data_IF_401663569000
#
_entry.id   IF_401663569000
#
_cell.length_a   1.000
_cell.length_b   1.000
_cell.length_c   1.000
_cell.angle_alpha   90.00
_cell.angle_beta   90.00
_cell.angle_gamma   90.00
#
_symmetry.space_group_name_H-M   'P 1'
#
loop_
_entity.id
_entity.type
_entity.pdbx_description
1 polymer ?
#
# COMPACT_ATOMS: atom_id res chain seq x y z
N UNK A 1 56.56 10.91 -7.81
CA UNK A 1 55.34 11.16 -8.37
C UNK A 1 54.32 10.01 -8.28
N UNK A 2 53.91 9.63 -7.15
CA UNK A 2 53.13 8.60 -6.87
C UNK A 2 51.16 8.56 -7.43
N UNK A 3 51.61 7.98 -8.23
CA UNK A 3 49.91 7.90 -8.91
C UNK A 3 49.06 7.00 -7.86
N UNK A 4 47.98 8.10 -7.34
CA UNK A 4 46.97 7.41 -6.50
C UNK A 4 45.92 6.92 -7.72
N UNK A 5 46.16 5.51 -7.04
CA UNK A 5 45.02 4.53 -8.19
C UNK A 5 43.28 4.62 -7.50
N UNK A 6 42.49 5.71 -7.74
CA UNK A 6 41.17 5.87 -7.33
C UNK A 6 40.45 4.65 -7.63
N UNK A 7 40.19 3.74 -6.31
CA UNK A 7 39.30 2.66 -5.93
C UNK A 7 37.92 2.79 -7.01
N UNK A 8 37.27 2.30 -7.80
CA UNK A 8 35.60 2.67 -8.28
C UNK A 8 34.97 2.39 -6.63
N UNK A 9 34.25 3.30 -6.50
CA UNK A 9 33.28 3.71 -5.25
C UNK A 9 32.24 1.78 -6.16
N UNK A 10 32.17 1.31 -4.64
CA UNK A 10 31.32 -0.07 -4.82
C UNK A 10 29.68 0.87 -5.78
N UNK A 11 29.41 -0.43 -6.40
CA UNK A 11 27.66 0.09 -6.87
C UNK A 11 27.04 -0.38 -6.01
N UNK A 12 25.96 0.57 -5.23
CA UNK A 12 25.40 0.26 -3.94
C UNK A 12 24.19 -1.10 -4.25
N UNK A 13 24.67 -1.98 -2.99
CA UNK A 13 24.16 -3.03 -2.73
C UNK A 13 22.42 -2.86 -3.05
N UNK A 14 22.16 -4.04 -3.90
CA UNK A 14 20.98 -4.14 -4.45
C UNK A 14 20.06 -4.29 -3.07
N UNK A 15 18.81 -4.32 -2.58
CA UNK A 15 18.42 -4.55 -1.53
C UNK A 15 17.57 -5.73 -1.49
N UNK A 16 18.01 -6.75 -0.39
CA UNK A 16 17.58 -8.33 -0.87
C UNK A 16 16.12 -7.89 -0.16
N UNK A 17 15.22 -8.93 -1.20
CA UNK A 17 13.85 -8.51 -1.66
C UNK A 17 13.52 -9.50 -0.89
N UNK A 18 12.16 -9.70 -0.17
CA UNK A 18 11.51 -11.51 0.41
C UNK A 18 11.19 -12.37 -0.63
N UNK A 19 11.39 -13.45 -0.30
CA UNK A 19 11.21 -14.46 -1.57
C UNK A 19 9.63 -14.19 -1.98
N UNK A 20 9.28 -13.82 -3.64
CA UNK A 20 7.96 -13.44 -4.03
C UNK A 20 7.32 -14.99 -4.62
N UNK A 21 5.90 -14.82 -4.98
CA UNK A 21 5.23 -13.97 -4.28
C UNK A 21 4.97 -14.26 -2.16
N UNK A 22 4.64 -13.53 -1.91
CA UNK A 22 5.26 -13.83 -0.66
C UNK A 22 3.34 -13.25 0.03
N UNK A 23 2.82 -14.02 1.49
CA UNK A 23 1.91 -13.55 2.37
C UNK A 23 3.06 -12.59 3.42
N UNK A 24 2.41 -11.70 3.27
CA UNK A 24 3.08 -10.48 4.53
C UNK A 24 2.10 -10.76 5.54
N UNK A 25 2.55 -11.21 6.66
CA UNK A 25 1.34 -11.90 7.85
C UNK A 25 1.68 -10.99 9.05
N UNK A 26 0.89 -10.43 9.42
CA UNK A 26 1.07 -9.03 9.70
C UNK A 26 -0.31 -8.43 11.09
N UNK A 27 -0.02 -7.43 11.34
CA UNK A 27 -0.91 -6.99 12.24
C UNK A 27 -1.03 -5.15 11.86
N UNK A 28 -2.24 -4.67 11.30
CA UNK A 28 -2.48 -3.02 11.09
C UNK A 28 -3.12 -2.49 12.37
N UNK A 29 -2.44 -1.64 13.13
CA UNK A 29 -2.41 -0.30 13.74
C UNK A 29 -3.26 0.61 13.15
N UNK A 30 -3.90 1.44 14.16
CA UNK A 30 -4.74 2.99 14.13
C UNK A 30 -4.55 3.05 15.22
N UNK A 31 -3.83 4.33 15.55
CA UNK A 31 -4.05 4.97 16.66
C UNK A 31 -4.39 6.64 16.09
N UNK A 32 -5.66 7.28 17.21
CA UNK A 32 -6.02 8.69 17.39
C UNK A 32 -5.94 9.46 18.33
N UNK A 33 -5.07 10.47 18.26
CA UNK A 33 -4.61 11.02 19.70
C UNK A 33 -5.82 11.87 20.57
N UNK A 34 -7.00 12.27 19.43
CA UNK A 34 -7.28 13.34 20.07
C UNK A 34 -8.33 13.85 18.73
N UNK A 35 -9.45 14.33 18.76
CA UNK A 35 -10.33 15.08 20.26
C UNK A 35 -10.97 13.58 20.99
N UNK A 36 -10.96 12.95 19.80
CA UNK A 36 -12.23 11.30 20.67
C UNK A 36 -10.61 10.32 20.20
N UNK A 37 -9.82 9.68 21.59
CA UNK A 37 -8.78 8.81 21.20
C UNK A 37 -9.62 7.96 21.07
N UNK A 38 -8.97 7.17 20.25
CA UNK A 38 -9.37 5.66 19.94
C UNK A 38 -8.05 4.99 19.20
N UNK A 39 -8.10 3.95 19.18
CA UNK A 39 -7.02 2.99 18.94
C UNK A 39 -7.47 1.34 18.79
N UNK A 40 -7.30 0.75 17.63
CA UNK A 40 -6.90 -0.92 17.45
C UNK A 40 -6.16 -1.34 16.94
N UNK A 41 -6.04 -2.44 16.84
CA UNK A 41 -5.31 -3.00 16.00
C UNK A 41 -6.15 -4.70 15.78
N UNK A 42 -5.71 -4.91 14.36
CA UNK A 42 -6.47 -6.48 13.72
C UNK A 42 -5.15 -7.06 13.36
N UNK A 43 -4.94 -8.18 13.37
CA UNK A 43 -4.22 -9.09 12.31
C UNK A 43 -4.94 -9.42 11.04
N UNK A 44 -4.24 -9.01 10.04
CA UNK A 44 -4.10 -8.76 8.98
C UNK A 44 -3.22 -9.88 8.04
N UNK A 45 -3.13 -10.37 6.90
CA UNK A 45 -2.25 -10.67 5.67
C UNK A 45 -2.80 -10.12 4.73
N UNK A 46 -1.48 -9.27 4.02
CA UNK A 46 -1.60 -8.88 2.37
C UNK A 46 -0.59 -9.63 1.76
N UNK A 47 -0.77 -9.29 0.45
CA UNK A 47 -0.04 -10.41 -0.81
C UNK A 47 1.16 -9.12 -1.44
N UNK A 48 2.26 -9.59 -0.77
CA UNK A 48 3.44 -9.05 -1.73
C UNK A 48 3.98 -9.98 -2.97
N UNK A 49 3.50 -8.93 -4.28
CA UNK A 49 3.54 -9.84 -5.44
C UNK A 49 4.24 -9.48 -6.56
N UNK A 50 5.06 -9.69 -7.58
CA UNK A 50 5.80 -8.66 -8.61
C UNK A 50 4.50 -8.91 -9.72
N UNK A 51 4.49 -7.55 -9.95
CA UNK A 51 3.77 -7.60 -11.54
C UNK A 51 3.81 -8.10 -12.54
N UNK A 52 4.97 -8.31 -12.93
CA UNK A 52 5.58 -9.06 -13.85
C UNK A 52 5.26 -11.16 -14.43
N UNK A 53 5.32 -11.53 -12.68
CA UNK A 53 4.49 -12.48 -11.90
C UNK A 53 3.88 -12.52 -11.04
N UNK A 54 2.65 -12.16 -11.63
CA UNK A 54 1.21 -12.56 -10.38
C UNK A 54 0.85 -13.55 -10.51
N UNK A 55 0.83 -14.43 -8.97
CA UNK A 55 0.66 -15.74 -8.74
C UNK A 55 -0.98 -16.20 -9.41
N UNK A 56 -0.36 -17.27 -9.99
CA UNK A 56 -1.91 -18.21 -10.63
C UNK A 56 -2.62 -18.89 -9.51
N UNK A 57 -3.91 -18.95 -9.15
CA UNK A 57 -4.03 -19.94 -8.54
C UNK A 57 -4.89 -20.89 -9.21
N UNK A 58 -4.72 -22.32 -8.51
CA UNK A 58 -5.82 -22.94 -9.26
C UNK A 58 -6.71 -22.87 -9.17
N UNK A 59 -7.99 -23.90 -9.86
CA UNK A 59 -9.14 -23.08 -9.94
C UNK A 59 -10.24 -22.91 -8.83
N UNK A 60 -9.94 -23.93 -7.81
CA UNK A 60 -10.08 -24.21 -6.58
C UNK A 60 -10.42 -23.23 -5.36
N UNK A 61 -8.65 -22.43 -5.49
CA UNK A 61 -8.49 -21.22 -4.98
C UNK A 61 -8.47 -19.95 -5.23
N UNK A 62 -8.68 -19.75 -6.87
CA UNK A 62 -8.75 -18.88 -7.56
C UNK A 62 -10.20 -17.92 -7.07
N UNK A 63 -11.15 -18.27 -6.46
CA UNK A 63 -11.75 -17.50 -5.72
C UNK A 63 -11.68 -16.75 -4.46
N UNK A 64 -10.10 -17.32 -3.76
CA UNK A 64 -10.15 -16.89 -2.67
C UNK A 64 -8.61 -16.19 -2.41
N UNK A 65 -8.14 -15.42 -3.84
CA UNK A 65 -7.09 -14.98 -3.95
C UNK A 65 -6.76 -14.37 -5.55
N UNK A 66 -7.51 -13.53 -5.68
CA UNK A 66 -7.55 -13.02 -7.46
C UNK A 66 -6.92 -11.44 -7.06
N UNK A 67 -6.12 -11.36 -8.30
CA UNK A 67 -6.05 -9.86 -8.29
C UNK A 67 -6.70 -9.45 -10.03
N UNK A 68 -6.54 -7.55 -10.07
CA UNK A 68 -7.98 -7.87 -11.02
C UNK A 68 -7.95 -6.09 -11.34
N UNK A 69 -6.99 -5.67 -12.15
CA UNK A 69 -6.99 -4.37 -12.70
C UNK A 69 -8.06 -3.20 -12.73
N UNK A 70 -9.23 -3.61 -12.51
CA UNK A 70 -10.36 -3.19 -11.76
C UNK A 70 -10.29 -2.63 -10.03
N UNK A 71 -9.51 -3.11 -9.59
CA UNK A 71 -9.33 -2.65 -8.32
C UNK A 71 -7.96 -1.87 -7.90
N UNK A 72 -7.33 -1.21 -8.90
CA UNK A 72 -6.16 -0.68 -8.95
C UNK A 72 -6.74 0.39 -9.91
N UNK A 73 -5.90 1.72 -9.84
CA UNK A 73 -5.77 2.44 -10.64
C UNK A 73 -5.50 2.55 -12.07
N UNK A 74 -6.05 3.50 -13.15
CA UNK A 74 -6.07 3.41 -13.87
C UNK A 74 -7.04 2.32 -15.21
N UNK A 75 -6.71 2.01 -16.21
CA UNK A 75 -7.44 1.76 -17.22
C UNK A 75 -7.62 -0.24 -16.72
N UNK A 76 -9.25 -0.74 -16.71
CA UNK A 76 -9.17 -2.18 -16.11
C UNK A 76 -8.99 -2.60 -17.17
N UNK A 77 -9.02 -2.39 -18.38
CA UNK A 77 -8.73 -3.61 -19.47
C UNK A 77 -7.03 -3.75 -19.75
N UNK A 78 -5.92 -2.91 -19.09
CA UNK A 78 -4.95 -3.15 -19.45
C UNK A 78 -4.29 -3.82 -17.36
N UNK A 79 -2.78 -4.43 -18.41
CA UNK A 79 -2.51 -5.26 -16.92
C UNK A 79 -1.65 -3.97 -16.10
N UNK A 80 -2.20 -4.43 -14.47
CA UNK A 80 -1.60 -3.88 -13.22
C UNK A 80 -0.89 -2.95 -13.57
N UNK A 81 1.02 -3.49 -13.78
CA UNK A 81 2.33 -3.01 -14.19
C UNK A 81 1.43 -2.17 -15.50
N UNK A 82 1.10 -2.25 -16.26
CA UNK A 82 0.92 -1.02 -17.89
C UNK A 82 0.29 0.37 -17.02
N UNK A 83 -0.42 -0.06 -16.39
CA UNK A 83 -1.53 0.85 -15.56
C UNK A 83 -0.21 2.23 -14.33
N UNK A 84 0.19 1.49 -13.75
CA UNK A 84 1.35 1.76 -13.41
C UNK A 84 2.51 2.73 -13.76
N UNK A 85 2.81 1.83 -14.70
CA UNK A 85 4.03 2.38 -15.68
C UNK A 85 3.14 3.58 -16.74
N UNK A 86 1.73 4.03 -16.90
CA UNK A 86 1.26 5.06 -17.66
C UNK A 86 1.16 6.04 -16.55
N UNK A 87 0.59 5.89 -15.13
CA UNK A 87 0.52 7.00 -14.35
C UNK A 87 2.53 7.84 -13.71
N UNK A 88 3.11 6.46 -13.75
CA UNK A 88 4.21 7.35 -13.56
C UNK A 88 4.85 8.01 -14.84
N UNK A 89 4.68 7.91 -16.29
CA UNK A 89 4.92 8.78 -17.31
C UNK A 89 4.33 10.01 -17.42
N UNK A 90 2.81 9.92 -16.70
CA UNK A 90 2.53 11.14 -16.48
C UNK A 90 3.09 12.41 -15.56
N UNK A 91 3.97 11.90 -14.83
CA UNK A 91 5.14 12.09 -13.20
C UNK A 91 6.52 12.37 -14.41
N UNK A 92 6.63 11.99 -15.45
CA UNK A 92 7.96 12.18 -16.12
C UNK A 92 9.21 11.25 -16.06
N UNK A 93 8.20 9.62 -15.01
CA UNK A 93 9.14 8.70 -14.82
C UNK A 93 9.09 7.43 -15.63
N UNK A 94 10.21 7.30 -15.88
CA UNK A 94 10.01 5.53 -16.97
C UNK A 94 11.21 4.54 -16.15
N UNK A 95 10.59 3.34 -16.05
CA UNK A 95 11.08 2.59 -15.26
C UNK A 95 12.30 1.68 -16.57
N UNK A 96 12.14 1.79 -17.42
CA UNK A 96 12.79 1.20 -18.63
C UNK A 96 12.21 -0.51 -18.84
N UNK A 97 12.85 -0.95 -20.20
CA UNK A 97 12.50 -2.31 -20.65
C UNK A 97 12.54 -3.45 -19.24
N UNK A 98 13.59 -3.13 -18.44
CA UNK A 98 13.69 -4.36 -17.25
C UNK A 98 13.04 -3.60 -16.07
N UNK A 99 12.60 -2.54 -16.20
CA UNK A 99 11.78 -1.83 -14.98
C UNK A 99 10.75 -2.66 -14.04
N UNK A 100 10.79 -3.13 -12.59
CA UNK A 100 10.52 -4.00 -12.23
C UNK A 100 9.09 -3.31 -10.97
N UNK A 101 7.99 -3.67 -10.93
CA UNK A 101 7.06 -2.93 -9.72
C UNK A 101 6.51 -4.31 -8.79
N UNK A 102 6.64 -4.15 -7.73
CA UNK A 102 6.19 -5.08 -6.66
C UNK A 102 4.96 -3.75 -5.91
N UNK A 103 3.96 -5.44 -5.80
CA UNK A 103 2.97 -4.31 -5.16
C UNK A 103 2.88 -5.12 -3.85
N UNK A 104 2.45 -4.57 -3.06
CA UNK A 104 1.50 -5.16 -1.58
C UNK A 104 -0.03 -4.51 -1.43
N UNK A 105 -0.84 -5.59 -1.59
CA UNK A 105 -1.90 -5.36 -1.86
C UNK A 105 -2.82 -6.29 -1.23
N UNK A 106 -4.09 -6.13 -1.17
CA UNK A 106 -5.33 -7.27 -0.80
C UNK A 106 -5.75 -7.71 -2.07
N UNK A 107 -5.58 -9.69 -2.24
CA UNK A 107 -6.62 -10.04 -3.24
C UNK A 107 -8.17 -10.05 -2.85
N UNK A 108 -8.98 -9.96 -3.94
CA UNK A 108 -9.89 -10.34 -4.12
C UNK A 108 -10.20 -12.15 -3.44
N UNK A 109 -11.08 -12.11 -2.20
CA UNK A 109 -11.77 -13.39 -1.69
C UNK A 109 -13.43 -13.22 -1.57
N UNK A 110 -13.85 -14.22 -2.63
CA UNK A 110 -14.91 -14.51 -3.01
C UNK A 110 -15.80 -13.21 -3.68
N UNK A 111 -14.97 -12.67 -4.70
CA UNK A 111 -15.79 -11.43 -5.59
C UNK A 111 -15.44 -10.22 -4.91
N UNK A 112 -15.52 -9.75 -3.78
CA UNK A 112 -15.08 -9.27 -3.07
C UNK A 112 -13.82 -8.77 -2.48
N UNK A 113 -12.91 -7.08 -2.81
CA UNK A 113 -11.84 -6.62 -2.63
C UNK A 113 -12.25 -5.32 -1.99
N UNK A 114 -11.24 -5.05 -0.90
CA UNK A 114 -11.46 -4.14 0.18
C UNK A 114 -10.10 -3.56 0.42
N UNK A 115 -9.41 -2.71 -0.67
CA UNK A 115 -7.84 -1.85 0.19
C UNK A 115 -7.46 -0.70 0.09
N UNK A 116 -7.65 -0.27 1.50
CA UNK A 116 -7.66 0.79 2.28
C UNK A 116 -6.52 1.30 1.27
N UNK A 117 -5.24 0.72 1.43
CA UNK A 117 -3.55 1.13 0.97
C UNK A 117 -2.95 -0.01 0.41
N UNK A 118 -2.87 -0.16 -1.33
CA UNK A 118 -1.84 -0.60 -2.11
C UNK A 118 -1.16 0.17 -2.33
N UNK A 119 0.33 -0.45 -1.94
CA UNK A 119 2.06 -0.11 -2.01
C UNK A 119 2.37 -0.78 -3.33
N UNK A 120 3.18 0.32 -4.53
CA UNK A 120 3.84 0.06 -5.26
C UNK A 120 5.34 0.61 -5.44
N UNK A 121 6.30 -0.55 -5.23
CA UNK A 121 7.64 0.20 -5.28
C UNK A 121 8.33 -0.07 -6.87
N UNK A 122 8.56 0.85 -7.11
CA UNK A 122 8.99 0.86 -8.64
C UNK A 122 10.74 1.31 -8.86
N UNK A 123 11.06 -0.03 -9.74
CA UNK A 123 12.64 -0.01 -9.31
C UNK A 123 12.90 -0.02 -11.08
N UNK A 124 13.84 0.61 -11.28
CA UNK A 124 14.37 1.08 -12.60
C UNK A 124 14.81 -0.51 -13.16
N UNK A 125 15.70 -0.19 -13.95
CA UNK A 125 16.28 -1.20 -14.87
C UNK A 125 17.77 -1.87 -14.73
N UNK A 126 18.17 -0.97 -13.61
CA UNK A 126 19.24 -1.22 -13.00
C UNK A 126 19.29 -1.86 -11.06
N UNK A 127 17.42 -1.68 -11.34
CA UNK A 127 17.27 -2.33 -9.91
C UNK A 127 17.42 -1.57 -8.70
N UNK A 128 17.12 -0.11 -8.85
CA UNK A 128 17.44 1.27 -8.13
C UNK A 128 15.54 1.60 -7.70
N UNK A 129 15.24 1.80 -6.58
CA UNK A 129 14.17 1.96 -6.31
C UNK A 129 14.33 3.44 -6.90
N UNK A 130 12.97 3.95 -8.23
CA UNK A 130 12.55 4.95 -8.48
C UNK A 130 11.49 6.23 -7.53
N UNK A 131 10.97 5.06 -7.57
CA UNK A 131 9.46 5.47 -6.60
C UNK A 131 9.02 4.58 -5.83
N UNK A 132 7.68 5.08 -4.99
CA UNK A 132 6.65 4.55 -4.68
C UNK A 132 5.44 4.99 -4.82
N UNK A 133 4.52 4.26 -5.86
CA UNK A 133 3.29 4.47 -5.51
C UNK A 133 2.28 4.15 -4.40
N UNK A 134 1.52 4.83 -3.72
CA UNK A 134 0.68 5.03 -2.50
C UNK A 134 -0.66 5.20 -3.10
N UNK A 135 -1.52 4.14 -3.13
CA UNK A 135 -2.67 3.90 -3.98
C UNK A 135 -3.53 3.78 -2.73
N UNK A 136 -4.79 4.99 -2.64
CA UNK A 136 -5.53 4.68 -1.19
C UNK A 136 -6.91 4.93 -1.79
N UNK A 137 -7.60 3.97 -1.31
CA UNK A 137 -9.28 3.90 -1.41
C UNK A 137 -9.80 4.48 -0.02
N UNK A 138 -11.28 5.27 -0.23
CA UNK A 138 -12.34 5.46 0.68
C UNK A 138 -13.47 4.26 0.55
N UNK A 139 -13.89 4.31 1.29
CA UNK A 139 -15.21 3.68 1.46
C UNK A 139 -16.37 4.10 0.34
N UNK A 140 -16.39 4.93 0.03
CA UNK A 140 -17.23 5.49 -1.41
C UNK A 140 -16.78 4.74 -2.87
N UNK A 141 -15.91 4.28 -2.77
CA UNK A 141 -15.25 3.60 -4.33
C UNK A 141 -14.61 4.49 -5.04
N UNK A 142 -14.03 5.71 -4.48
CA UNK A 142 -12.91 6.60 -4.98
C UNK A 142 -11.52 6.52 -4.48
N UNK A 143 -10.37 6.48 -5.20
CA UNK A 143 -9.37 6.01 -5.24
C UNK A 143 -8.51 7.64 -5.74
N UNK A 144 -7.03 7.29 -4.99
CA UNK A 144 -6.28 8.47 -5.08
C UNK A 144 -4.92 7.79 -5.05
N UNK A 145 -3.61 8.24 -5.75
CA UNK A 145 -2.33 7.36 -5.81
C UNK A 145 -1.70 9.14 -5.40
N UNK A 146 -0.44 8.79 -4.36
CA UNK A 146 0.69 9.43 -4.41
C UNK A 146 2.16 8.63 -4.74
N UNK A 147 2.51 9.89 -5.86
CA UNK A 147 3.42 9.56 -6.19
C UNK A 147 4.89 9.95 -5.08
N UNK A 148 5.77 9.12 -4.71
CA UNK A 148 6.30 9.26 -3.84
C UNK A 148 7.94 8.86 -3.67
N UNK A 149 9.13 10.05 -3.57
CA UNK A 149 10.26 9.47 -3.82
C UNK A 149 10.82 9.45 -2.10
N UNK A 150 10.66 8.31 -1.86
CA UNK A 150 11.66 7.86 -0.35
C UNK A 150 12.74 8.28 -0.32
N UNK A 151 13.22 9.04 0.51
CA UNK A 151 14.58 9.00 1.15
C UNK A 151 15.35 7.37 1.73
N UNK A 152 16.64 7.74 2.25
CA UNK A 152 17.68 6.43 2.30
C UNK A 152 16.56 5.24 3.22
N UNK A 153 15.85 6.39 4.47
CA UNK A 153 15.39 5.95 5.69
C UNK A 153 13.72 5.15 5.33
N UNK A 154 13.76 5.51 3.74
CA UNK A 154 12.15 5.09 3.39
C UNK A 154 11.41 5.76 3.25
N UNK A 155 11.62 7.01 3.76
CA UNK A 155 10.49 8.02 4.40
C UNK A 155 9.90 9.35 3.36
N UNK A 156 8.78 9.40 3.16
CA UNK A 156 8.48 10.42 1.83
C UNK A 156 7.19 11.70 2.63
N UNK A 157 7.34 12.77 2.08
CA UNK A 157 6.04 13.48 2.59
C UNK A 157 5.66 14.07 1.65
N UNK A 158 4.37 14.73 2.01
CA UNK A 158 3.35 14.73 0.61
C UNK A 158 2.18 15.61 1.17
N UNK A 159 1.76 16.55 0.78
CA UNK A 159 -0.02 17.10 1.11
C UNK A 159 -0.63 16.11 0.77
N UNK A 160 -1.56 16.32 2.45
CA UNK A 160 -3.12 15.17 2.28
C UNK A 160 -4.09 15.82 1.15
N UNK A 161 -3.88 15.25 -0.18
CA UNK A 161 -5.35 15.80 -1.48
C UNK A 161 -6.54 15.17 -1.38
N UNK A 162 -6.28 13.85 -0.71
CA UNK A 162 -7.53 13.08 -0.99
C UNK A 162 -8.59 12.71 0.42
N UNK A 163 -9.61 12.61 0.66
CA UNK A 163 -10.89 12.20 1.32
C UNK A 163 -10.91 11.10 1.72
N UNK A 164 -10.35 10.47 2.83
CA UNK A 164 -10.43 9.00 2.80
C UNK A 164 -11.19 9.01 3.41
N UNK A 165 -11.66 9.72 4.94
CA UNK A 165 -11.95 8.95 5.85
C UNK A 165 -13.07 10.49 6.01
N UNK A 166 -14.60 10.23 6.75
CA UNK A 166 -15.31 11.30 7.18
C UNK A 166 -15.24 12.22 8.57
N UNK A 167 -14.10 11.87 9.73
CA UNK A 167 -13.92 12.42 10.21
C UNK A 167 -12.26 13.32 10.07
N UNK A 168 -11.91 13.34 8.99
CA UNK A 168 -10.91 14.28 8.94
C UNK A 168 -10.97 14.91 7.18
N UNK A 169 -10.69 16.19 7.44
CA UNK A 169 -10.78 17.17 5.87
C UNK A 169 -9.48 17.00 5.00
N UNK A 170 -9.13 17.40 3.97
CA UNK A 170 -8.31 17.48 3.23
C UNK A 170 -6.94 18.12 3.82
N UNK A 171 -7.00 18.67 4.58
CA UNK A 171 -6.24 19.46 5.04
C UNK A 171 -5.15 18.40 5.84
N UNK A 172 -3.53 19.26 5.92
CA UNK A 172 -2.36 18.48 6.66
C UNK A 172 -1.63 17.50 5.56
N UNK A 173 -0.59 17.33 6.20
CA UNK A 173 0.23 16.39 5.34
C UNK A 173 0.46 14.91 5.99
N UNK A 174 0.81 14.27 5.12
CA UNK A 174 1.21 12.86 5.22
C UNK A 174 2.79 12.52 5.59
N UNK A 175 2.80 12.29 6.69
CA UNK A 175 4.27 11.45 6.23
C UNK A 175 4.09 10.06 6.09
N UNK A 176 4.67 9.39 5.60
CA UNK A 176 4.51 8.11 4.67
C UNK A 176 5.91 7.30 5.60
N UNK A 177 6.25 5.95 5.82
CA UNK A 177 7.98 5.53 5.96
C UNK A 177 7.25 3.79 5.62
N UNK A 178 8.35 3.51 4.55
CA UNK A 178 7.73 2.07 3.67
C UNK A 178 9.35 1.43 4.14
N UNK A 179 8.95 0.01 4.46
CA UNK A 179 9.74 -0.64 4.76
C UNK A 179 9.74 -1.91 3.71
N UNK A 180 10.74 -2.49 3.14
CA UNK A 180 10.58 -3.77 2.01
C UNK A 180 11.70 -4.42 2.45
N UNK A 181 12.33 -5.30 3.55
CA UNK A 181 13.02 -6.23 4.03
C UNK A 181 13.04 -7.43 3.99
N UNK A 182 13.76 -8.90 3.74
CA UNK A 182 13.62 -10.20 3.69
C UNK A 182 12.55 -10.57 5.22
N UNK A 183 12.83 -9.44 5.95
CA UNK A 183 12.50 -10.39 7.25
C UNK A 183 10.91 -9.42 7.93
N UNK A 184 10.84 -8.66 6.84
CA UNK A 184 9.89 -6.98 7.66
C UNK A 184 9.57 -6.40 6.30
N UNK A 185 8.26 -6.33 6.47
CA UNK A 185 7.06 -5.73 5.61
C UNK A 185 6.91 -4.79 6.05
N UNK A 186 6.46 -3.61 6.33
CA UNK A 186 5.80 -2.38 6.73
C UNK A 186 5.75 -1.20 6.20
N UNK A 187 4.46 -0.22 6.14
CA UNK A 187 4.25 0.87 6.09
C UNK A 187 3.71 1.87 7.06
N UNK A 188 4.11 2.86 7.57
CA UNK A 188 3.78 3.40 8.51
C UNK A 188 2.58 5.10 7.50
N UNK A 189 1.79 5.18 8.09
CA UNK A 189 1.02 6.53 7.87
C UNK A 189 0.89 7.09 8.89
N UNK A 190 1.32 8.55 8.81
CA UNK A 190 1.09 9.35 9.71
C UNK A 190 0.52 10.92 9.19
N UNK A 191 -0.94 11.51 9.54
CA UNK A 191 -1.35 12.47 9.68
C UNK A 191 -0.98 13.46 10.26
N UNK A 192 -0.28 14.77 9.90
CA UNK A 192 0.21 15.53 10.75
C UNK A 192 -0.62 16.61 10.65
N UNK A 193 -1.04 17.99 11.55
CA UNK A 193 -1.92 18.66 11.15
C UNK A 193 -1.68 19.97 12.37
N UNK A 194 -1.28 20.86 12.14
CA UNK A 194 -0.46 21.81 13.31
C UNK A 194 0.63 21.33 14.06
N UNK A 195 1.52 20.86 13.52
CA UNK A 195 2.54 20.21 13.96
C UNK A 195 2.06 19.12 14.84
N UNK A 196 0.61 19.05 15.05
CA UNK A 196 0.37 17.88 15.83
C UNK A 196 0.52 16.32 14.91
N UNK A 197 0.61 15.34 15.24
CA UNK A 197 0.29 13.87 14.85
C UNK A 197 -1.33 13.96 15.11
N UNK A 198 -2.26 13.94 14.31
CA UNK A 198 -4.01 14.07 14.13
C UNK A 198 -4.17 12.17 14.25
N UNK A 199 -3.47 11.76 13.17
CA UNK A 199 -3.67 10.41 13.00
C UNK A 199 -2.74 9.65 12.67
N UNK A 200 -2.33 8.24 13.27
CA UNK A 200 -1.39 7.01 12.73
C UNK A 200 -1.87 5.60 12.32
N UNK A 201 -1.96 5.10 11.31
CA UNK A 201 -2.13 4.10 10.48
C UNK A 201 -0.37 3.41 10.38
N UNK A 202 -0.47 1.82 10.83
CA UNK A 202 0.87 0.89 10.97
C UNK A 202 0.48 -0.17 10.50
N UNK A 203 0.98 -0.54 9.04
CA UNK A 203 0.98 -2.24 8.95
C UNK A 203 2.44 -2.53 9.18
N UNK A 204 2.58 -3.56 9.77
CA UNK A 204 3.84 -4.49 10.04
C UNK A 204 3.71 -5.56 10.13
N UNK A 205 4.23 -6.35 9.40
CA UNK A 205 4.02 -8.43 8.87
C UNK A 205 5.76 -8.50 8.83
N UNK A 206 5.57 -10.12 8.72
CA UNK A 206 6.91 -10.82 7.96
C UNK A 206 6.15 -11.84 6.94
N UNK A 207 6.86 -11.47 5.83
CA UNK A 207 6.86 -12.00 4.58
C UNK A 207 7.49 -13.26 5.10
N UNK A 208 6.21 -14.59 4.35
CA UNK A 208 6.07 -15.77 4.26
C UNK A 208 6.12 -16.22 2.70
N UNK A 209 6.79 -17.24 1.71
CA UNK A 209 6.54 -17.39 0.78
C UNK A 209 4.68 -18.39 0.84
N UNK A 210 4.44 -17.81 -0.78
CA UNK A 210 2.83 -17.87 -0.71
C UNK A 210 2.28 -18.99 -0.96
N UNK A 211 2.66 -20.32 -0.71
CA UNK A 211 2.77 -21.52 -0.52
C UNK A 211 1.01 -21.85 -0.62
N UNK A 212 0.43 -22.98 -1.39
CA UNK A 212 -0.78 -23.77 -1.27
C UNK A 212 -0.87 -23.55 0.04
N UNK A 213 -0.27 -24.17 0.61
CA UNK A 213 -0.31 -24.50 2.28
C UNK A 213 -0.08 -23.60 3.06
N UNK A 214 0.27 -22.33 3.05
CA UNK A 214 0.55 -21.14 3.29
C UNK A 214 -0.86 -20.21 3.61
N UNK A 215 -1.45 -20.11 2.13
CA UNK A 215 -2.73 -19.47 1.50
C UNK A 215 -4.06 -20.54 2.16
N UNK A 216 -3.56 -22.11 2.45
CA UNK A 216 -4.96 -22.40 3.33
C UNK A 216 -4.71 -22.27 4.79
N UNK A 217 -4.37 -22.11 4.93
CA UNK A 217 -3.44 -21.96 6.44
C UNK A 217 -4.34 -20.51 6.85
N UNK A 218 -3.78 -19.37 5.89
CA UNK A 218 -4.64 -18.18 6.22
C UNK A 218 -5.90 -18.02 6.20
N UNK A 219 -6.32 -18.61 4.74
CA UNK A 219 -7.97 -18.69 4.85
C UNK A 219 -8.81 -19.24 6.26
N UNK A 220 -7.91 -20.42 6.79
CA UNK A 220 -8.67 -20.88 7.94
C UNK A 220 -8.18 -19.84 9.25
N UNK A 221 -7.62 -19.29 9.37
CA UNK A 221 -7.15 -18.57 10.64
C UNK A 221 -7.71 -17.36 10.21
N UNK A 222 -7.92 -16.94 9.56
CA UNK A 222 -8.00 -15.12 8.99
C UNK A 222 -9.44 -15.28 7.45
N UNK A 223 -10.52 -16.07 8.10
CA UNK A 223 -11.20 -16.14 6.73
C UNK A 223 -11.84 -14.60 6.49
N UNK A 224 -12.25 -14.49 4.67
CA UNK A 224 -12.53 -13.14 4.45
C UNK A 224 -12.16 -12.18 4.91
N UNK A 225 -10.87 -12.13 4.57
CA UNK A 225 -10.00 -10.93 5.09
C UNK A 225 -11.11 -9.81 4.53
N UNK A 226 -10.80 -9.70 2.94
CA UNK A 226 -11.43 -8.22 2.58
C UNK A 226 -12.75 -8.01 3.30
N UNK A 227 -14.07 -8.86 3.55
CA UNK A 227 -15.08 -8.42 4.41
C UNK A 227 -14.84 -8.01 5.42
N UNK A 228 -13.96 -8.89 6.07
CA UNK A 228 -13.83 -8.67 7.77
C UNK A 228 -13.12 -6.81 8.09
N UNK A 229 -12.21 -6.59 6.51
CA UNK A 229 -11.65 -5.06 7.24
C UNK A 229 -12.52 -4.11 6.98
N UNK A 230 -13.82 -4.91 5.51
CA UNK A 230 -14.63 -3.66 5.20
C UNK A 230 -15.60 -3.69 6.43
N UNK A 231 -15.81 -5.00 6.94
CA UNK A 231 -16.70 -4.19 8.13
C UNK A 231 -16.05 -4.00 9.30
N UNK A 232 -15.05 -3.66 10.08
CA UNK A 232 -14.38 -3.71 10.35
C UNK A 232 -14.50 -1.89 10.49
N UNK A 233 -13.88 -1.73 9.73
CA UNK A 233 -13.87 0.33 8.80
C UNK A 233 -15.37 0.60 9.43
N UNK A 234 -16.39 -0.14 9.14
CA UNK A 234 -17.95 0.51 9.52
C UNK A 234 -18.28 0.38 10.99
N UNK A 235 -17.52 -0.72 11.71
CA UNK A 235 -17.43 -0.88 12.93
C UNK A 235 -16.94 0.52 13.79
N UNK A 236 -15.94 0.53 13.42
CA UNK A 236 -14.77 1.80 13.75
C UNK A 236 -15.63 3.41 13.74
N UNK A 237 -15.90 2.75 12.22
CA UNK A 237 -16.59 4.56 12.24
C UNK A 237 -17.85 4.79 12.80
N UNK A 238 -18.79 3.95 12.80
CA UNK A 238 -20.01 3.60 13.95
C UNK A 238 -19.62 4.39 15.25
N UNK A 239 -19.16 3.74 15.54
CA UNK A 239 -18.06 3.99 17.10
C UNK A 239 -17.91 5.34 17.46
N UNK A 240 -17.15 5.95 16.35
CA UNK A 240 -16.26 7.56 16.94
C UNK A 240 -17.76 8.49 16.08
N UNK A 241 -18.80 7.67 15.41
CA UNK A 241 -20.23 8.92 15.51
C UNK A 241 -20.90 9.10 16.39
N UNK A 242 -20.53 7.65 17.45
CA UNK A 242 -21.73 7.59 18.48
C UNK A 242 -20.83 8.53 20.15
N UNK A 243 -19.46 9.01 19.29
CA UNK A 243 -18.89 9.20 20.49
C UNK A 243 -18.85 11.27 19.99
N UNK A 244 -19.79 11.23 19.19
CA UNK A 244 -19.99 12.65 18.73
C UNK A 244 -18.83 13.49 18.55
N UNK A 245 -18.01 12.58 16.98
CA UNK A 245 -16.66 12.57 16.58
C UNK A 245 -17.45 13.84 15.43
N UNK A 246 -17.38 14.94 14.91
CA UNK A 246 -17.84 15.88 14.42
C UNK A 246 -17.57 15.21 12.62
N UNK A 247 -18.25 14.66 12.02
CA UNK A 247 -18.77 14.72 10.43
C UNK A 247 -18.35 15.69 9.75
N UNK A 248 -17.28 15.69 9.12
CA UNK A 248 -16.64 16.49 8.10
C UNK A 248 -17.31 16.27 6.97
N UNK A 249 -18.17 17.65 6.04
CA UNK A 249 -18.60 17.84 4.69
C UNK A 249 -17.41 16.86 3.59
N UNK A 250 -17.95 15.94 2.81
CA UNK A 250 -17.30 15.44 1.96
C UNK A 250 -16.93 16.51 0.73
N UNK A 251 -15.75 16.68 0.14
CA UNK A 251 -15.36 17.68 -0.57
C UNK A 251 -16.01 16.83 -2.06
N UNK A 252 -16.09 17.43 -3.43
CA UNK A 252 -16.62 17.12 -4.58
C UNK A 252 -14.76 16.53 -4.97
N UNK A 253 -14.98 15.30 -5.22
CA UNK A 253 -13.39 14.77 -5.88
C UNK A 253 -13.43 14.60 -7.72
N UNK A 254 -12.56 15.41 -7.68
CA UNK A 254 -12.18 15.40 -8.97
C UNK A 254 -11.22 13.94 -9.09
N UNK A 255 -11.50 13.01 -10.02
CA UNK A 255 -11.08 11.94 -9.92
C UNK A 255 -9.47 12.23 -10.87
N UNK A 256 -8.29 12.17 -10.44
CA UNK A 256 -7.24 12.08 -10.82
C UNK A 256 -6.79 11.18 -11.82
N UNK A 257 -6.00 12.41 -12.66
CA UNK A 257 -5.34 11.88 -14.16
C UNK A 257 -4.89 10.42 -13.99
N UNK A 258 -5.16 9.52 -14.76
CA UNK A 258 -4.76 8.25 -14.70
C UNK A 258 -4.88 7.22 -13.54
N UNK A 259 -5.78 7.65 -12.87
CA UNK A 259 -5.99 6.75 -11.36
C UNK A 259 -7.39 6.19 -11.61
#
# INVERSE_FOLDING_TARGET
>A
MSTASLMPASAPARPQLPPLPALVVGQVTHRRPGPVRHAFRHRVYQWLVDLDCLPRQPWHLKAFAHFSSADHLGDPGLPIKRNIENYLALGGIQLGDRGRVLMLANARVLGHVFDPLSVFWCYDSDGVLACVVAEVHNTHGERHAYLLHPDEAGTAVTDKGFHVSPFFDVSGTYELRFTLRPDLVATIVTLRRHDAVAFSATFRGRPEPATRQALARRLIRQPLMPQRISALIRVHGIWLWLHRLPIRSRPHHTPQEGV
#
